data_IF_704895232277
#
_entry.id   IF_704895232277
#
_cell.length_a   1.000
_cell.length_b   1.000
_cell.length_c   1.000
_cell.angle_alpha   90.00
_cell.angle_beta   90.00
_cell.angle_gamma   90.00
#
_symmetry.space_group_name_H-M   'P 1'
#
loop_
_entity.id
_entity.type
_entity.pdbx_description
1 polymer ?
#
# COMPACT_ATOMS: atom_id res chain seq x y z
N UNK A 1 -13.39 -11.90 -6.63
CA UNK A 1 -13.62 -10.19 -6.59
C UNK A 1 -13.21 -9.50 -7.36
N UNK A 2 -14.17 -8.33 -7.89
CA UNK A 2 -13.74 -7.70 -9.08
C UNK A 2 -13.94 -6.22 -8.17
N UNK A 3 -12.69 -5.23 -8.49
CA UNK A 3 -12.85 -3.81 -8.63
C UNK A 3 -13.79 -3.25 -9.57
N UNK A 4 -14.34 -1.89 -8.58
CA UNK A 4 -15.51 -0.96 -9.70
C UNK A 4 -15.14 0.41 -9.55
N UNK A 5 -15.35 1.25 -10.25
CA UNK A 5 -15.26 2.39 -10.11
C UNK A 5 -15.90 3.02 -9.01
N UNK A 6 -14.92 3.94 -8.09
CA UNK A 6 -15.66 3.90 -6.49
C UNK A 6 -14.85 3.80 -5.80
N UNK A 7 -13.98 2.28 -5.71
CA UNK A 7 -13.73 1.51 -5.19
C UNK A 7 -12.56 2.57 -4.31
N UNK A 8 -12.19 2.28 -3.17
CA UNK A 8 -10.86 2.84 -2.40
C UNK A 8 -9.84 1.55 -2.44
N UNK A 9 -8.62 2.38 -2.41
CA UNK A 9 -7.26 1.58 -2.96
C UNK A 9 -6.46 2.36 -2.08
N UNK A 10 -5.67 1.06 -1.19
CA UNK A 10 -4.77 1.72 -0.03
C UNK A 10 -3.37 1.63 -0.99
N UNK A 11 -2.35 2.94 -1.54
CA UNK A 11 -1.35 3.62 -1.99
C UNK A 11 -0.11 3.42 -0.57
N UNK A 12 0.55 1.53 -0.37
CA UNK A 12 1.78 2.11 0.29
C UNK A 12 3.30 1.56 -0.23
N UNK A 13 4.33 2.34 1.03
CA UNK A 13 5.56 1.74 0.45
C UNK A 13 5.67 1.26 1.43
N UNK A 14 5.89 -0.56 1.57
CA UNK A 14 6.43 -1.93 1.89
C UNK A 14 7.60 -1.56 2.14
N UNK A 15 8.37 -0.68 1.30
CA UNK A 15 10.14 -0.82 1.30
C UNK A 15 10.74 0.87 1.37
N UNK A 16 11.00 0.96 0.31
CA UNK A 16 11.20 2.13 -0.24
C UNK A 16 10.29 3.70 -0.09
N UNK A 17 10.12 4.89 0.54
CA UNK A 17 9.16 5.68 0.10
C UNK A 17 9.81 6.68 -0.43
N UNK A 18 9.63 6.03 -1.72
CA UNK A 18 10.02 7.06 -2.60
C UNK A 18 9.45 8.23 -2.91
N UNK A 19 7.79 7.90 -2.96
CA UNK A 19 6.63 9.08 -3.08
C UNK A 19 7.36 10.46 -1.81
N UNK A 20 7.88 10.40 -0.84
CA UNK A 20 8.51 11.15 0.04
C UNK A 20 9.35 12.08 -0.41
N UNK A 21 10.56 11.34 -1.08
CA UNK A 21 11.62 11.50 -1.65
C UNK A 21 11.26 12.57 -3.02
N UNK A 22 10.16 11.70 -4.37
CA UNK A 22 10.35 12.85 -5.29
C UNK A 22 8.28 12.94 -5.61
N UNK A 23 8.08 14.03 -4.70
CA UNK A 23 6.85 14.31 -4.37
C UNK A 23 6.12 14.32 -5.58
N UNK A 24 6.97 15.47 -6.76
CA UNK A 24 6.57 15.93 -8.17
C UNK A 24 5.53 14.58 -8.81
N UNK A 25 6.63 13.42 -9.02
CA UNK A 25 5.70 12.05 -9.52
C UNK A 25 5.13 11.61 -8.70
N UNK A 26 4.98 11.37 -7.46
CA UNK A 26 3.59 10.62 -6.93
C UNK A 26 2.31 11.47 -6.93
N UNK A 27 2.04 13.03 -7.25
CA UNK A 27 1.55 13.56 -7.42
C UNK A 27 0.78 13.70 -8.96
N UNK A 28 1.67 13.27 -9.38
CA UNK A 28 1.08 12.78 -11.16
C UNK A 28 0.54 11.24 -10.72
N UNK A 29 1.14 9.91 -10.60
CA UNK A 29 0.08 8.68 -9.99
C UNK A 29 -0.86 9.27 -9.52
N UNK A 30 -0.97 9.40 -8.46
CA UNK A 30 -2.18 9.64 -7.69
C UNK A 30 -3.46 10.37 -8.74
N UNK A 31 -3.16 10.92 -9.55
CA UNK A 31 -4.15 11.63 -10.70
C UNK A 31 -4.75 10.09 -11.99
N UNK A 32 -3.55 8.86 -11.55
CA UNK A 32 -3.97 8.50 -13.04
C UNK A 32 -5.46 7.29 -12.16
N UNK A 33 -4.89 7.15 -11.01
CA UNK A 33 -5.99 6.52 -9.94
C UNK A 33 -7.37 6.61 -10.26
N UNK A 34 -8.06 8.27 -10.10
CA UNK A 34 -9.29 8.59 -10.30
C UNK A 34 -9.52 9.01 -12.03
N UNK A 35 -8.57 9.60 -12.79
CA UNK A 35 -9.09 9.92 -13.97
C UNK A 35 -8.99 9.13 -14.83
N UNK A 36 -8.29 7.85 -14.92
CA UNK A 36 -7.79 6.69 -15.90
C UNK A 36 -9.01 5.41 -15.11
N UNK A 37 -8.89 5.08 -14.17
CA UNK A 37 -9.31 4.06 -13.41
C UNK A 37 -10.27 3.87 -12.12
N UNK A 38 -11.16 5.47 -12.03
CA UNK A 38 -12.38 5.59 -11.36
C UNK A 38 -12.15 4.92 -9.67
N UNK A 39 -10.49 4.68 -9.59
CA UNK A 39 -10.22 4.31 -8.11
C UNK A 39 -10.42 5.79 -7.30
N UNK A 40 -10.30 5.17 -5.85
CA UNK A 40 -10.13 6.96 -4.84
C UNK A 40 -9.10 6.26 -4.12
N UNK A 41 -7.86 6.69 -4.61
CA UNK A 41 -6.78 6.54 -3.77
C UNK A 41 -6.51 6.82 -2.19
N UNK A 42 -6.11 6.25 -1.41
CA UNK A 42 -5.98 6.93 -0.09
C UNK A 42 -4.63 6.20 0.76
N UNK A 43 -3.81 7.08 0.86
CA UNK A 43 -2.31 6.91 1.58
C UNK A 43 -2.58 6.49 3.16
N UNK A 44 -1.51 6.47 3.55
CA UNK A 44 -1.02 5.67 5.03
C UNK A 44 0.00 6.20 5.27
N UNK A 45 0.35 6.76 6.78
CA UNK A 45 1.06 7.83 7.07
C UNK A 45 2.39 7.29 6.71
N UNK A 46 2.96 6.27 6.33
CA UNK A 46 4.21 5.96 6.34
C UNK A 46 4.70 5.78 4.60
N UNK A 47 2.97 5.90 3.75
CA UNK A 47 3.53 5.99 2.71
C UNK A 47 4.40 7.09 1.65
N UNK A 48 4.31 8.04 2.64
CA UNK A 48 5.36 9.75 1.94
C UNK A 48 6.32 9.56 3.38
N UNK A 49 6.93 8.69 4.29
CA UNK A 49 7.95 8.72 4.97
C UNK A 49 9.57 8.33 4.61
N UNK A 50 10.13 8.89 4.36
CA UNK A 50 11.45 8.17 4.11
C UNK A 50 12.15 7.83 4.73
N UNK A 51 12.33 6.41 5.38
CA UNK A 51 13.10 6.20 6.79
C UNK A 51 12.23 5.62 7.44
N UNK A 52 10.84 5.19 7.45
CA UNK A 52 10.12 4.12 8.02
C UNK A 52 10.42 3.61 8.64
N UNK A 53 10.07 3.16 10.05
CA UNK A 53 10.65 1.89 10.95
C UNK A 53 9.49 0.48 9.94
N UNK A 54 10.59 -0.42 10.12
CA UNK A 54 9.81 -1.84 9.51
C UNK A 54 8.52 -2.08 10.13
N UNK A 55 8.95 -1.78 11.91
CA UNK A 55 7.11 -2.35 12.34
C UNK A 55 5.77 -0.67 12.10
N UNK A 56 6.51 0.21 11.65
CA UNK A 56 5.72 1.24 11.43
C UNK A 56 4.98 0.87 9.74
N UNK A 57 6.00 0.20 8.71
CA UNK A 57 5.52 -0.10 7.41
C UNK A 57 4.51 -1.27 7.92
N UNK A 58 4.96 -2.15 8.87
CA UNK A 58 3.74 -3.26 9.05
C UNK A 58 2.33 -2.67 9.60
N UNK A 59 2.39 -1.83 10.27
CA UNK A 59 1.27 -0.65 11.03
C UNK A 59 0.43 -1.02 9.89
N UNK A 60 0.47 0.14 8.98
CA UNK A 60 0.71 0.96 7.77
C UNK A 60 -0.33 -0.32 7.05
N UNK A 61 0.42 -1.70 6.42
CA UNK A 61 0.34 -3.18 5.56
C UNK A 61 -1.32 -3.51 6.56
N UNK A 62 -1.02 -3.15 7.37
CA UNK A 62 -2.30 -4.23 8.76
C UNK A 62 -3.51 -3.66 8.49
N UNK A 63 -3.13 -1.94 8.38
CA UNK A 63 -4.49 -1.33 8.57
C UNK A 63 -5.24 -1.05 6.81
N UNK A 64 -4.29 -1.00 6.26
CA UNK A 64 -5.29 -0.79 5.24
C UNK A 64 -5.70 -2.65 4.56
N UNK A 65 -4.98 -3.63 5.22
CA UNK A 65 -5.38 -5.33 5.08
C UNK A 65 -6.69 -5.47 5.63
N UNK A 66 -7.13 -5.02 6.99
CA UNK A 66 -8.04 -5.02 7.72
C UNK A 66 -8.95 -4.01 7.94
N UNK A 67 -8.80 -2.68 7.20
CA UNK A 67 -9.51 -2.08 6.79
C UNK A 67 -10.77 -2.29 5.79
N UNK A 68 -11.78 -2.24 6.27
CA UNK A 68 -12.90 -2.71 5.52
C UNK A 68 -13.22 -1.75 4.54
N UNK A 69 -13.31 -0.48 4.67
CA UNK A 69 -13.42 0.37 3.40
C UNK A 69 -12.34 0.38 1.98
N UNK A 70 -11.53 -0.52 2.66
CA UNK A 70 -10.10 -0.45 1.36
C UNK A 70 -10.29 -2.19 0.62
N UNK A 71 -11.11 -1.45 -1.09
CA UNK A 71 -11.38 -2.43 -1.73
C UNK A 71 -9.60 -3.51 -2.21
N UNK A 72 -8.59 -2.86 -2.20
CA UNK A 72 -7.56 -3.41 -2.74
C UNK A 72 -6.32 -2.45 -1.95
N UNK A 73 -5.05 -3.16 -2.19
CA UNK A 73 -4.16 -2.51 -1.78
C UNK A 73 -2.86 -2.78 -3.26
N UNK A 74 -2.13 -1.06 -3.15
CA UNK A 74 -1.04 -1.25 -3.95
C UNK A 74 0.00 -0.40 -3.84
N UNK A 75 1.59 -1.13 -3.67
CA UNK A 75 2.25 -0.96 -3.22
C UNK A 75 3.12 -0.37 -4.20
N UNK A 76 3.89 1.19 -4.11
CA UNK A 76 4.30 2.28 -4.91
C UNK A 76 5.40 2.03 -5.47
N UNK A 77 6.62 1.11 -5.04
CA UNK A 77 8.00 1.33 -5.28
C UNK A 77 8.14 -0.25 -4.64
N UNK A 78 8.71 -1.10 -5.01
CA UNK A 78 9.53 -1.75 -3.91
C UNK A 78 10.99 -1.01 -3.63
N UNK A 79 11.87 -1.98 -3.07
CA UNK A 79 12.92 -1.66 -2.65
C UNK A 79 13.82 -3.16 -2.44
N UNK A 80 14.99 -2.51 -0.80
CA UNK A 80 15.82 -3.56 -1.14
C UNK A 80 15.59 -4.43 0.29
N UNK A 81 14.50 -3.45 1.22
CA UNK A 81 14.19 -4.31 2.83
C UNK A 81 12.89 -4.57 3.06
N UNK A 82 12.23 -5.15 2.09
CA UNK A 82 10.61 -5.33 2.36
C UNK A 82 10.53 -6.56 3.23
N UNK A 83 11.68 -7.65 2.87
CA UNK A 83 11.55 -8.77 3.90
C UNK A 83 11.67 -8.42 5.66
N UNK A 84 11.85 -7.12 5.90
CA UNK A 84 12.35 -7.11 7.56
C UNK A 84 10.65 -6.72 8.07
N UNK A 85 9.74 -6.66 7.13
CA UNK A 85 8.19 -6.43 7.52
C UNK A 85 7.65 -7.33 8.21
N UNK A 86 8.28 -8.64 7.54
CA UNK A 86 7.29 -10.16 7.74
C UNK A 86 7.19 -9.97 9.36
N UNK A 87 8.35 -10.38 10.42
CA UNK A 87 8.32 -10.57 11.51
C UNK A 87 7.57 -9.49 12.67
N UNK A 88 6.82 -8.58 11.68
CA UNK A 88 5.93 -7.65 12.41
C UNK A 88 4.39 -7.70 12.16
N UNK A 89 4.38 -8.87 11.47
CA UNK A 89 3.03 -9.30 10.61
C UNK A 89 2.07 -10.42 11.40
N UNK A 90 1.01 -10.30 11.69
CA UNK A 90 0.41 -11.11 12.40
C UNK A 90 -0.06 -11.92 11.51
N UNK A 91 -0.04 -13.28 10.95
CA UNK A 91 -0.86 -13.97 10.32
C UNK A 91 -2.22 -14.13 10.83
N UNK A 92 -2.73 -14.42 11.84
CA UNK A 92 -4.07 -14.96 12.23
C UNK A 92 -4.93 -12.93 12.03
N UNK A 93 -4.16 -12.24 12.11
CA UNK A 93 -5.10 -10.81 12.09
C UNK A 93 -4.92 -11.17 10.35
N UNK A 94 -4.28 -11.32 9.44
CA UNK A 94 -4.47 -11.53 7.59
C UNK A 94 -5.57 -12.49 7.29
N UNK A 95 -5.42 -13.58 7.84
CA UNK A 95 -6.91 -14.82 7.33
C UNK A 95 -7.78 -14.42 8.85
N UNK A 96 -7.84 -13.32 9.61
CA UNK A 96 -9.32 -13.49 10.46
C UNK A 96 -10.39 -12.49 8.93
N UNK A 97 -9.60 -12.14 8.00
CA UNK A 97 -10.99 -10.99 7.30
C UNK A 97 -10.63 -11.48 5.50
N UNK A 98 -11.73 -11.26 4.79
CA UNK A 98 -11.80 -11.83 3.50
C UNK A 98 -10.59 -11.02 2.82
N UNK A 99 -10.16 -11.75 1.91
CA UNK A 99 -8.86 -11.61 1.36
C UNK A 99 -9.07 -10.60 0.14
N UNK A 100 -8.31 -9.20 -0.17
CA UNK A 100 -8.28 -8.70 -1.21
C UNK A 100 -6.74 -8.55 -1.76
N UNK A 101 -7.34 -7.65 -2.67
CA UNK A 101 -6.37 -7.76 -3.81
C UNK A 101 -5.16 -7.16 -3.79
N UNK A 102 -3.92 -7.37 -3.77
CA UNK A 102 -2.53 -6.82 -3.24
C UNK A 102 -1.79 -6.43 -4.64
N UNK A 103 -1.26 -5.80 -4.78
CA UNK A 103 -0.62 -5.48 -6.26
C UNK A 103 1.16 -5.01 -6.38
N UNK A 104 1.57 -4.89 -6.67
CA UNK A 104 3.08 -4.28 -6.91
C UNK A 104 4.16 -4.67 -8.11
N UNK A 105 4.92 -4.11 -8.30
CA UNK A 105 6.25 -4.20 -9.59
C UNK A 105 7.68 -3.92 -8.66
N UNK A 106 8.04 -5.02 -8.75
CA UNK A 106 9.89 -5.30 -8.50
C UNK A 106 9.97 -6.62 -7.38
N UNK A 107 10.64 -7.27 -7.14
CA UNK A 107 11.11 -8.44 -6.31
C UNK A 107 10.10 -8.23 -4.79
N UNK A 108 8.88 -9.27 -5.07
CA UNK A 108 8.64 -10.06 -3.62
C UNK A 108 9.51 -11.15 -3.75
N UNK A 109 10.69 -10.80 -2.91
CA UNK A 109 11.04 -12.15 -2.55
C UNK A 109 11.74 -11.74 -1.08
#
# INVERSE_FOLDING_TARGET
>A
MRISPGARVAVLSPSFAALGAFPHVHERGMRVLPDRLGLVPVEHPTTRQVGASAAARAADLTAAWTGPSIAAIMATIGGNDQITVLPHLDPAVFRSVPPKPFAGCRRVQ
#
